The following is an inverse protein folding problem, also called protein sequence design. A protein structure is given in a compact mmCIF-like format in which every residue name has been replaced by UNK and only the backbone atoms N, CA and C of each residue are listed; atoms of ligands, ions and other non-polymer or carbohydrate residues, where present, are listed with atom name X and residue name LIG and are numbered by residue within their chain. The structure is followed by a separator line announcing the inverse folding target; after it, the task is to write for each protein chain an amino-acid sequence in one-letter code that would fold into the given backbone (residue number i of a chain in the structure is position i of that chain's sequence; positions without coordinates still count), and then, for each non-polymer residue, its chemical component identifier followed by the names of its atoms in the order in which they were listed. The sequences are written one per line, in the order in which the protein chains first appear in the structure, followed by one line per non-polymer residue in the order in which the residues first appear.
data_IF_535328666388
#
_entry.id   IF_535328666388
#
_cell.length_a   1.000
_cell.length_b   1.000
_cell.length_c   1.000
_cell.angle_alpha   90.00
_cell.angle_beta   90.00
_cell.angle_gamma   90.00
#
_symmetry.space_group_name_H-M   'P 1'
#
loop_
_entity.id
_entity.type
_entity.pdbx_description
1 polymer ?
#
# COMPACT_ATOMS: atom_id res chain seq x y z
N UNK A 1 -1.82 2.96 11.86
CA UNK A 1 0.05 2.56 12.01
C UNK A 1 -0.13 2.08 10.31
N UNK A 2 0.59 2.56 9.96
CA UNK A 2 1.58 2.30 8.45
C UNK A 2 2.36 0.39 8.30
N UNK A 3 3.02 0.38 10.01
CA UNK A 3 4.12 -0.52 10.43
C UNK A 3 3.40 -1.92 10.82
N UNK A 4 2.31 -1.86 10.76
CA UNK A 4 1.87 -2.99 11.99
C UNK A 4 2.19 -4.25 11.62
N UNK A 5 2.20 -4.97 10.73
CA UNK A 5 2.55 -6.63 10.02
C UNK A 5 3.00 -5.92 8.43
N UNK A 6 3.79 -7.12 8.46
CA UNK A 6 3.97 -7.87 7.12
C UNK A 6 2.92 -8.00 6.00
N UNK A 7 2.95 -8.00 4.65
CA UNK A 7 2.62 -8.44 3.66
C UNK A 7 2.66 -9.76 3.51
N UNK A 8 0.95 -10.59 4.03
CA UNK A 8 -0.18 -10.05 2.82
C UNK A 8 -1.34 -9.52 3.36
N UNK A 9 -1.43 -9.35 4.88
CA UNK A 9 -2.31 -9.73 5.38
C UNK A 9 -3.17 -8.01 5.40
N UNK A 10 -2.57 -6.72 4.38
CA UNK A 10 -3.38 -5.58 4.79
C UNK A 10 -3.47 -5.01 3.09
N UNK A 11 -3.42 -5.60 2.11
CA UNK A 11 -3.69 -5.25 0.52
C UNK A 11 -5.50 -4.82 0.54
N UNK A 12 -6.18 -4.87 1.33
CA UNK A 12 -7.85 -5.56 1.28
C UNK A 12 -7.49 -3.74 2.01
N UNK A 13 -7.24 -3.79 3.24
CA UNK A 13 -7.48 -2.17 3.67
C UNK A 13 -7.00 -1.23 3.27
N UNK A 14 -5.70 -0.94 2.59
CA UNK A 14 -4.77 -0.19 1.61
C UNK A 14 -5.78 0.21 0.29
N UNK A 15 -5.93 -1.06 -0.24
CA UNK A 15 -7.01 -0.98 -1.50
C UNK A 15 -8.44 -0.41 -1.38
N UNK A 16 -9.02 -0.47 -0.16
CA UNK A 16 -9.78 0.38 -0.06
C UNK A 16 -9.61 2.19 0.25
N UNK A 17 -8.79 1.93 1.07
CA UNK A 17 -8.43 3.57 1.18
C UNK A 17 -7.80 3.96 0.16
N UNK A 18 -6.84 3.60 -0.77
CA UNK A 18 -6.93 4.16 -2.15
C UNK A 18 -8.10 4.36 -2.71
N UNK A 19 -9.09 3.36 -3.11
CA UNK A 19 -9.99 3.74 -3.65
C UNK A 19 -11.01 4.84 -3.43
N UNK A 20 -11.42 5.51 -1.64
CA UNK A 20 -11.55 6.59 -1.09
C UNK A 20 -10.74 8.12 -1.95
N UNK A 21 -9.82 7.76 -2.61
CA UNK A 21 -8.54 8.91 -2.76
C UNK A 21 -8.97 9.21 -4.34
N UNK A 22 -9.29 10.97 -4.22
CA UNK A 22 -9.41 11.44 -5.84
C UNK A 22 -8.78 10.33 -6.79
N UNK A 23 -9.70 10.53 -8.28
CA UNK A 23 -8.78 9.70 -8.94
C UNK A 23 -8.60 8.27 -8.78
N UNK A 24 -8.56 7.64 -7.26
CA UNK A 24 -8.74 6.42 -6.85
C UNK A 24 -7.25 5.77 -6.98
N UNK A 25 -6.45 7.03 -6.81
CA UNK A 25 -4.82 6.78 -6.68
C UNK A 25 -3.81 7.28 -5.21
N UNK A 26 -3.20 6.78 -5.12
CA UNK A 26 -2.00 6.88 -3.88
C UNK A 26 -0.74 6.78 -4.46
N UNK A 27 0.28 7.00 -3.72
CA UNK A 27 1.68 6.97 -4.42
C UNK A 27 2.59 6.51 -2.98
N UNK A 28 3.25 5.14 -3.44
CA UNK A 28 4.07 4.18 -2.29
C UNK A 28 5.71 5.77 -2.85
N UNK A 29 6.65 6.19 -1.82
CA UNK A 29 7.52 6.97 -2.14
C UNK A 29 8.62 6.13 -1.23
N UNK A 30 10.04 6.24 -1.73
CA UNK A 30 10.60 5.43 -1.15
C UNK A 30 11.86 6.27 -1.61
N UNK A 31 13.45 6.29 -0.57
CA UNK A 31 14.35 7.18 -1.46
C UNK A 31 15.25 6.05 -1.38
N UNK A 32 16.92 5.99 -1.77
CA UNK A 32 17.20 5.29 -2.29
C UNK A 32 17.99 4.29 -1.19
N UNK A 33 18.21 4.38 -0.17
CA UNK A 33 17.98 3.56 1.16
C UNK A 33 17.24 2.42 1.04
N UNK A 34 16.47 2.79 0.55
CA UNK A 34 14.51 1.06 0.23
C UNK A 34 15.03 0.36 -1.02
N UNK A 35 15.98 0.46 -2.00
CA UNK A 35 16.46 -0.01 -3.26
C UNK A 35 16.69 -1.03 -2.87
N UNK A 36 16.44 -2.64 -3.25
CA UNK A 36 16.69 -4.07 -2.79
C UNK A 36 16.52 -4.48 -2.01
N UNK A 37 15.19 -3.35 -1.02
CA UNK A 37 15.38 -4.49 0.51
C UNK A 37 13.47 -4.63 0.15
N UNK A 38 13.18 -4.73 -0.73
CA UNK A 38 11.53 -5.04 -1.04
C UNK A 38 11.65 -5.71 -2.19
N UNK A 39 10.13 -6.47 -2.16
CA UNK A 39 9.74 -7.09 -3.82
C UNK A 39 9.95 -6.31 -4.57
N UNK A 40 10.82 -6.38 -6.06
CA UNK A 40 10.82 -5.60 -7.32
C UNK A 40 9.48 -5.22 -7.75
N UNK A 41 9.60 -4.20 -7.65
CA UNK A 41 8.11 -3.77 -8.48
C UNK A 41 7.67 -3.78 -10.02
N UNK A 42 6.69 -4.44 -10.30
CA UNK A 42 6.17 -4.65 -11.55
C UNK A 42 6.95 -3.65 -12.95
N UNK A 43 6.28 -2.48 -11.86
CA UNK A 43 6.20 -1.00 -12.93
C UNK A 43 7.20 0.07 -12.46
N UNK A 44 8.25 0.20 -13.32
CA UNK A 44 8.88 1.40 -13.15
C UNK A 44 8.41 2.56 -12.14
N UNK A 45 8.47 2.90 -11.13
CA UNK A 45 9.05 4.30 -10.20
C UNK A 45 9.31 5.53 -11.29
N UNK A 46 8.26 6.28 -10.67
CA UNK A 46 8.63 7.87 -11.16
C UNK A 46 10.09 8.29 -10.12
N UNK A 47 11.16 8.50 -11.09
CA UNK A 47 12.39 9.13 -10.47
C UNK A 47 12.39 10.67 -10.24
N UNK A 48 13.07 10.81 -9.53
CA UNK A 48 13.49 12.64 -9.03
C UNK A 48 14.82 12.80 -8.34
N UNK A 49 15.40 13.58 -8.30
CA UNK A 49 16.63 14.11 -7.06
C UNK A 49 16.29 14.97 -6.11
N UNK A 50 14.42 15.14 -5.75
CA UNK A 50 14.12 15.88 -5.19
C UNK A 50 12.89 15.90 -4.83
N UNK A 51 12.47 16.29 -2.97
CA UNK A 51 10.74 15.59 -3.36
C UNK A 51 9.79 16.93 -4.03
N UNK A 52 10.46 17.35 -3.77
CA UNK A 52 9.56 18.94 -4.72
C UNK A 52 9.38 18.39 -6.56
N UNK A 53 10.51 18.09 -7.39
CA UNK A 53 10.65 17.84 -8.63
C UNK A 53 9.59 16.21 -8.55
N UNK A 54 10.02 15.49 -7.83
CA UNK A 54 8.86 14.15 -7.81
C UNK A 54 7.42 14.54 -7.60
N UNK A 55 6.85 15.70 -6.43
CA UNK A 55 5.92 16.19 -6.71
C UNK A 55 5.61 16.48 -8.11
N UNK A 56 6.08 17.19 -8.68
CA UNK A 56 5.69 17.96 -10.25
C UNK A 56 5.79 17.01 -11.27
N UNK A 57 6.61 15.64 -11.10
CA UNK A 57 6.73 14.95 -11.82
C UNK A 57 5.56 13.86 -12.11
N UNK A 58 4.82 13.62 -10.88
CA UNK A 58 3.73 12.54 -10.40
C UNK A 58 2.27 13.32 -10.56
N UNK A 59 2.32 14.73 -10.46
CA UNK A 59 1.28 16.00 -10.56
C UNK A 59 0.44 16.15 -9.36
N UNK A 60 1.23 16.40 -8.33
CA UNK A 60 0.86 16.63 -6.77
C UNK A 60 1.49 18.42 -6.55
N UNK A 61 0.76 18.54 -5.38
CA UNK A 61 1.42 20.29 -5.27
C UNK A 61 2.30 19.61 -4.38
N UNK A 62 3.61 20.28 -4.73
CA UNK A 62 4.95 20.19 -4.06
C UNK A 62 5.10 20.72 -3.04
N UNK A 63 4.88 21.90 -2.63
CA UNK A 63 4.84 22.58 -1.55
C UNK A 63 3.64 21.30 0.05
N UNK A 64 2.58 20.91 -0.47
CA UNK A 64 1.87 20.12 0.51
C UNK A 64 3.03 18.46 0.58
N UNK A 65 3.81 18.32 -0.56
CA UNK A 65 4.03 16.66 -0.32
C UNK A 65 5.15 17.06 0.32
N UNK A 66 6.56 18.15 -0.13
CA UNK A 66 7.46 18.49 0.80
C UNK A 66 7.30 18.80 2.72
N UNK A 67 6.10 19.05 2.61
CA UNK A 67 5.88 19.59 4.29
C UNK A 67 5.50 18.26 4.53
N UNK A 68 4.80 17.56 3.95
CA UNK A 68 4.08 16.18 4.89
C UNK A 68 5.24 15.60 4.56
N UNK A 69 6.34 14.95 3.76
CA UNK A 69 8.14 14.73 4.07
C UNK A 69 8.33 15.08 5.16
N UNK A 70 8.68 16.66 5.20
CA UNK A 70 9.44 17.26 6.19
C UNK A 70 8.58 16.41 7.59
N UNK A 71 7.45 16.81 8.19
CA UNK A 71 6.78 16.38 9.06
C UNK A 71 6.55 14.76 9.27
N UNK A 72 6.96 13.76 8.11
CA UNK A 72 7.27 12.85 8.49
C UNK A 72 8.38 12.59 9.00
N UNK A 73 9.43 12.83 8.24
CA UNK A 73 11.19 12.89 8.94
C UNK A 73 11.38 13.60 10.42
N UNK A 74 10.45 14.51 10.99
CA UNK A 74 10.54 14.84 11.93
C UNK A 74 9.93 13.77 13.11
N UNK A 75 8.80 13.20 12.43
CA UNK A 75 8.35 12.22 13.85
C UNK A 75 8.84 10.71 13.42
N UNK A 76 10.08 10.75 12.87
CA UNK A 76 10.87 9.20 12.95
C UNK A 76 11.79 9.70 14.11
N UNK A 77 11.41 8.36 15.02
CA UNK A 77 13.01 7.71 16.09
C UNK A 77 13.20 6.87 15.65
N UNK A 78 14.60 7.33 15.61
CA UNK A 78 15.50 6.31 15.15
C UNK A 78 15.66 4.82 16.21
N UNK A 79 15.35 3.79 15.39
CA UNK A 79 15.82 2.25 16.12
C UNK A 79 17.34 1.55 15.06
N UNK A 80 17.14 0.09 15.15
CA UNK A 80 17.79 -0.53 14.67
C UNK A 80 17.15 -1.11 13.31
N UNK A 81 17.24 -0.69 12.51
CA UNK A 81 16.31 -0.90 10.86
C UNK A 81 16.64 -2.34 11.00
N UNK A 82 15.58 -3.10 10.40
CA UNK A 82 15.47 -4.25 9.71
C UNK A 82 14.62 -4.61 9.08
N UNK A 83 14.86 -4.59 7.91
CA UNK A 83 13.68 -5.18 6.37
C UNK A 83 12.87 -6.18 6.68
N UNK A 84 13.41 -7.21 7.24
CA UNK A 84 12.82 -8.55 7.55
C UNK A 84 12.57 -9.16 8.73
N UNK A 85 12.40 -7.86 9.51
CA UNK A 85 11.25 -8.43 10.93
C UNK A 85 10.68 -6.63 11.28
N UNK A 86 10.12 -7.38 12.37
CA UNK A 86 9.40 -6.11 12.84
C UNK A 86 10.18 -5.91 13.49
N UNK A 87 10.68 -4.42 13.17
CA UNK A 87 12.04 -3.85 13.65
C UNK A 87 11.52 -2.23 14.58
N UNK A 88 12.41 -1.48 15.73
CA UNK A 88 12.08 -0.46 16.43
C UNK A 88 12.40 0.67 15.95
N UNK A 89 12.37 0.71 14.42
CA UNK A 89 12.10 2.15 13.69
C UNK A 89 10.66 2.70 13.25
N UNK A 90 10.38 3.86 14.48
CA UNK A 90 8.90 4.22 14.25
C UNK A 90 8.62 5.23 13.94
N UNK A 91 7.62 5.76 14.36
CA UNK A 91 7.11 7.34 14.26
C UNK A 91 6.49 7.65 15.55
N UNK A 92 6.75 9.06 16.00
CA UNK A 92 5.65 9.52 17.33
C UNK A 92 5.01 10.86 16.44
N UNK A 93 4.13 11.44 16.98
CA UNK A 93 3.15 12.41 17.32
C UNK A 93 2.48 12.63 15.53
N UNK A 94 2.45 11.77 14.71
CA UNK A 94 1.91 11.61 13.46
C UNK A 94 0.71 10.73 13.29
N UNK A 95 -0.25 10.75 12.46
CA UNK A 95 -1.17 10.21 12.04
C UNK A 95 -1.58 9.95 10.99
N UNK A 96 -1.82 8.67 10.27
CA UNK A 96 -1.16 7.67 10.82
C UNK A 96 0.23 7.43 11.29
N UNK A 97 0.53 6.98 12.43
CA UNK A 97 1.67 6.48 13.25
C UNK A 97 2.27 5.40 12.33
N UNK A 98 3.50 4.97 11.96
CA UNK A 98 3.88 4.10 11.63
C UNK A 98 5.25 3.25 12.99
N UNK A 99 4.45 2.07 13.12
CA UNK A 99 5.25 1.73 14.40
C UNK A 99 6.46 0.55 13.94
N UNK A 100 6.51 0.63 12.35
CA UNK A 100 8.15 -0.73 12.01
C UNK A 100 8.64 0.41 10.82
N UNK A 101 9.57 -0.05 10.65
CA UNK A 101 10.30 0.18 9.29
C UNK A 101 10.88 1.97 8.57
N UNK A 102 10.07 3.11 9.77
CA UNK A 102 10.29 4.12 9.81
C UNK A 102 11.61 4.63 9.66
N UNK A 103 12.16 5.46 8.53
CA UNK A 103 13.13 5.93 8.10
C UNK A 103 12.75 7.36 7.57
N UNK A 104 13.97 7.99 7.38
CA UNK A 104 13.86 9.31 6.90
C UNK A 104 13.45 9.30 5.56
N UNK A 105 13.14 10.00 4.71
CA UNK A 105 12.81 10.46 3.24
C UNK A 105 13.86 11.43 2.94
N UNK A 106 15.28 11.04 2.82
CA UNK A 106 16.33 12.42 2.76
C UNK A 106 17.86 11.88 1.88
N UNK A 107 17.52 10.60 1.22
CA UNK A 107 18.73 10.22 0.51
C UNK A 107 18.63 9.83 -0.94
N UNK A 108 18.33 11.04 -1.59
CA UNK A 108 18.07 10.58 -3.03
C UNK A 108 19.26 9.75 -4.08
N UNK A 109 18.51 9.30 -5.10
CA UNK A 109 17.52 9.84 -6.17
C UNK A 109 16.27 9.26 -4.77
N UNK A 110 14.54 10.00 -5.15
CA UNK A 110 13.48 9.64 -4.46
C UNK A 110 12.89 8.62 -5.84
N UNK A 111 11.87 7.92 -5.38
CA UNK A 111 10.93 7.20 -6.49
C UNK A 111 9.47 7.33 -6.05
N UNK A 112 8.70 7.16 -6.70
CA UNK A 112 7.07 7.45 -6.70
C UNK A 112 6.44 6.19 -7.72
N UNK A 113 5.78 5.36 -6.48
CA UNK A 113 4.99 4.37 -7.12
C UNK A 113 3.47 4.36 -7.30
N UNK A 114 3.17 4.28 -8.38
CA UNK A 114 1.68 4.73 -8.31
C UNK A 114 1.02 3.18 -7.80
N UNK A 115 0.15 4.00 -6.56
CA UNK A 115 -0.81 2.53 -6.43
C UNK A 115 -2.60 2.78 -6.92
N UNK A 116 -2.88 1.74 -7.09
CA UNK A 116 -4.37 1.95 -7.70
C UNK A 116 -5.36 0.69 -6.90
N UNK A 117 -6.23 0.84 -6.94
CA UNK A 117 -7.14 -0.49 -6.57
C UNK A 117 -7.29 -1.29 -7.59
N UNK A 118 -7.39 -2.89 -7.70
CA UNK A 118 -7.35 -3.84 -8.23
C UNK A 118 -8.15 -4.77 -7.45
N UNK A 119 -9.16 -5.15 -8.61
CA UNK A 119 -10.02 -6.46 -7.89
C UNK A 119 -8.99 -8.00 -7.69
N UNK A 120 -8.92 -8.13 -6.59
CA UNK A 120 -7.82 -9.84 -6.69
C UNK A 120 -9.18 -11.16 -6.59
N UNK A 121 -10.29 -10.84 -5.96
CA UNK A 121 -10.82 -11.69 -5.89
C UNK A 121 -12.72 -11.09 -5.42
N UNK A 122 -13.90 -11.83 -5.69
CA UNK A 122 -14.98 -11.70 -5.61
C UNK A 122 -15.70 -12.68 -4.73
N UNK A 123 -16.04 -11.94 -3.69
CA UNK A 123 -16.89 -12.85 -3.00
C UNK A 123 -18.41 -13.50 -2.73
N UNK A 124 -18.98 -13.18 -4.04
CA UNK A 124 -20.29 -13.37 -4.60
C UNK A 124 -19.93 -14.47 -5.49
N UNK A 125 -20.85 -14.95 -5.80
CA UNK A 125 -20.71 -16.45 -6.47
C UNK A 125 -22.81 -16.87 -6.82
N UNK A 126 -22.49 -18.13 -7.37
CA UNK A 126 -24.07 -18.80 -7.09
C UNK A 126 -24.34 -18.81 -6.24
N UNK A 127 -25.39 -19.40 -5.45
CA UNK A 127 -26.07 -19.77 -4.58
C UNK A 127 -26.07 -21.27 -4.69
N UNK A 128 -25.18 -21.70 -3.23
CA UNK A 128 -25.22 -23.49 -2.94
C UNK A 128 -25.26 -23.43 -1.95
N UNK A 129 -25.60 -25.10 -1.25
CA UNK A 129 -25.18 -25.55 -0.16
C UNK A 129 -24.14 -26.20 0.14
N UNK A 130 -23.97 -27.53 0.67
CA UNK A 130 -22.78 -28.50 0.85
C UNK A 130 -22.72 -29.47 0.04
N UNK A 131 -24.30 -29.44 -1.06
CA UNK A 131 -24.03 -30.17 -2.21
C UNK A 131 -23.23 -29.70 -3.35
N UNK A 132 -22.86 -28.59 -3.09
CA UNK A 132 -22.40 -27.53 -4.47
C UNK A 132 -23.50 -27.33 -5.54
N UNK A 133 -24.40 -27.72 -5.71
CA UNK A 133 -25.52 -27.75 -6.43
C UNK A 133 -26.41 -26.18 -6.79
N UNK A 134 -26.23 -25.66 -8.04
CA UNK A 134 -26.56 -24.24 -7.99
C UNK A 134 -28.07 -23.99 -7.58
N UNK A 135 -28.45 -23.32 -7.16
CA UNK A 135 -30.19 -23.25 -6.55
C UNK A 135 -30.66 -21.98 -7.41
N UNK A 136 -31.46 -22.80 -8.13
CA UNK A 136 -32.54 -21.96 -8.85
C UNK A 136 -34.41 -21.80 -7.86
N UNK A 137 -34.38 -20.52 -7.38
CA UNK A 137 -35.51 -20.46 -6.65
C UNK A 137 -35.48 -21.57 -5.56
N UNK A 138 -34.55 -21.62 -4.94
CA UNK A 138 -34.13 -22.49 -3.53
C UNK A 138 -34.12 -23.94 -3.95
N UNK A 139 -34.36 -24.29 -5.72
CA UNK A 139 -34.46 -26.06 -5.87
C UNK A 139 -32.92 -26.24 -6.35
N UNK A 140 -32.07 -27.26 -6.00
CA UNK A 140 -31.14 -27.98 -6.52
C UNK A 140 -31.17 -27.96 -8.00
N UNK A 141 -30.17 -27.17 -8.40
CA UNK A 141 -29.83 -28.03 -9.88
C UNK A 141 -29.31 -29.45 -9.90
N UNK A 142 -29.84 -30.26 -10.79
CA UNK A 142 -29.29 -31.68 -10.73
C UNK A 142 -28.10 -31.83 -11.91
N UNK A 143 -27.58 -30.97 -12.78
CA UNK A 143 -26.68 -31.09 -13.59
C UNK A 143 -25.57 -30.18 -13.71
N UNK A 144 -26.07 -28.85 -12.44
CA UNK A 144 -24.95 -27.55 -12.40
C UNK A 144 -24.59 -27.39 -11.20
N UNK A 145 -23.07 -27.29 -10.41
CA UNK A 145 -22.67 -27.59 -9.52
C UNK A 145 -21.60 -26.39 -9.45
N UNK A 146 -21.23 -25.65 -8.84
CA UNK A 146 -20.48 -24.46 -8.65
C UNK A 146 -19.04 -24.61 -7.57
N UNK A 147 -17.90 -24.04 -7.65
CA UNK A 147 -16.90 -24.20 -6.38
C UNK A 147 -15.96 -22.97 -6.64
N UNK A 148 -15.38 -22.71 -5.78
CA UNK A 148 -14.03 -21.01 -5.46
C UNK A 148 -13.78 -21.17 -4.12
#
# INVERSE_FOLDING_TARGET
DEGEDFWPKRYAIWGRLVAKQPQQIAYSIIDSKAIGRFMPPVFAGVKANSIQELAEKIGLDAKTLCHTVEEFNQACVQGTFNHTVLDDCTTENIVPNKTHWAVHLDQPPFYAYALKPGITFTYLGLKVEDDAAVRFNNKPSHNLFVAG
#
